data_IF_134802355680
#
_entry.id   IF_134802355680
#
_cell.length_a   1.000
_cell.length_b   1.000
_cell.length_c   1.000
_cell.angle_alpha   90.00
_cell.angle_beta   90.00
_cell.angle_gamma   90.00
#
_symmetry.space_group_name_H-M   'P 1'
#
loop_
_entity.id
_entity.type
_entity.pdbx_description
1 polymer ?
#
# COMPACT_ATOMS: atom_id res chain seq x y z
N UNK A 1 1.17 -23.88 9.58
CA UNK A 1 0.51 -22.93 10.57
C UNK A 1 0.66 -21.46 10.17
N UNK A 2 0.59 -21.04 8.63
CA UNK A 2 1.40 -20.03 8.09
C UNK A 2 0.61 -18.71 7.55
N UNK A 3 -0.68 -18.90 7.88
CA UNK A 3 -1.79 -18.32 7.38
C UNK A 3 -1.90 -16.61 8.09
N UNK A 4 -2.28 -16.77 9.29
CA UNK A 4 -2.26 -16.07 10.07
C UNK A 4 -1.71 -14.94 10.39
N UNK A 5 -0.54 -15.21 9.96
CA UNK A 5 0.93 -13.58 10.08
C UNK A 5 0.58 -12.30 8.86
N UNK A 6 0.37 -13.03 7.81
CA UNK A 6 0.12 -12.60 6.41
C UNK A 6 -1.23 -11.81 6.43
N UNK A 7 -2.13 -11.86 7.26
CA UNK A 7 -3.83 -11.15 7.36
C UNK A 7 -3.59 -10.49 7.90
N UNK A 8 -2.97 -10.94 9.11
CA UNK A 8 -3.20 -9.77 10.37
C UNK A 8 -2.14 -8.20 10.07
N UNK A 9 -0.90 -8.79 9.04
CA UNK A 9 -0.22 -7.57 8.51
C UNK A 9 -0.93 -6.81 7.51
N UNK A 10 -1.86 -7.31 6.57
CA UNK A 10 -2.69 -6.84 5.83
C UNK A 10 -3.67 -6.12 5.98
N UNK A 11 -4.18 -6.33 7.20
CA UNK A 11 -4.89 -5.73 7.68
C UNK A 11 -4.74 -4.28 8.47
N UNK A 12 -3.19 -4.19 8.92
CA UNK A 12 -2.45 -3.52 9.29
C UNK A 12 -2.44 -2.35 8.15
N UNK A 13 -1.85 -2.60 6.86
CA UNK A 13 -2.02 -1.74 5.68
C UNK A 13 -2.83 -1.44 5.32
N UNK A 14 -4.23 -2.09 5.82
CA UNK A 14 -5.26 -1.60 5.18
C UNK A 14 -5.78 -0.18 6.25
N UNK A 15 -5.68 -0.53 7.18
CA UNK A 15 -5.91 0.38 8.65
C UNK A 15 -5.22 1.88 8.41
N UNK A 16 -3.96 1.51 8.23
CA UNK A 16 -2.94 3.33 7.81
C UNK A 16 -3.27 3.67 6.96
N UNK A 17 -3.78 3.25 5.56
CA UNK A 17 -4.32 4.11 4.73
C UNK A 17 -5.59 4.21 4.70
N UNK A 18 -6.50 3.38 5.62
CA UNK A 18 -8.18 4.42 6.08
C UNK A 18 -7.53 5.53 7.00
N UNK A 19 -6.76 5.76 7.76
CA UNK A 19 -6.72 6.23 8.24
C UNK A 19 -5.69 7.74 7.57
N UNK A 20 -5.19 7.58 6.69
CA UNK A 20 -4.89 8.20 6.00
C UNK A 20 -5.43 9.18 5.16
N UNK A 21 -6.91 8.65 5.12
CA UNK A 21 -7.98 9.02 4.48
C UNK A 21 -8.13 8.24 2.68
N UNK A 22 -7.35 7.29 2.95
CA UNK A 22 -7.25 6.17 1.23
C UNK A 22 -8.73 5.71 1.90
N UNK A 23 -9.61 5.02 1.76
CA UNK A 23 -10.52 4.34 1.81
C UNK A 23 -10.58 3.05 0.55
N UNK A 24 -10.96 3.72 -0.76
CA UNK A 24 -11.06 3.52 -2.17
C UNK A 24 -9.86 3.16 -2.70
N UNK A 25 -10.10 1.89 -3.76
CA UNK A 25 -8.67 1.67 -4.42
C UNK A 25 -8.27 2.68 -5.36
N UNK A 26 -9.40 3.57 -6.23
CA UNK A 26 -9.39 4.05 -6.83
C UNK A 26 -8.34 5.40 -6.80
N UNK A 27 -8.97 6.05 -5.36
CA UNK A 27 -7.48 6.90 -4.23
C UNK A 27 -5.93 6.60 -4.34
N UNK A 28 -6.13 5.52 -4.13
CA UNK A 28 -4.64 4.51 -4.39
C UNK A 28 -3.89 4.77 -5.77
N UNK A 29 -5.28 4.61 -7.44
CA UNK A 29 -4.77 4.68 -8.46
C UNK A 29 -4.01 6.69 -8.88
N UNK A 30 -5.05 7.15 -7.84
CA UNK A 30 -5.30 8.49 -7.96
C UNK A 30 -3.92 9.04 -7.69
N UNK A 31 -3.32 8.17 -6.45
CA UNK A 31 -1.41 9.08 -6.25
C UNK A 31 -0.64 8.04 -7.16
N UNK A 32 -0.96 7.30 -7.79
CA UNK A 32 0.10 6.15 -8.66
C UNK A 32 -0.12 7.46 -10.19
N UNK A 33 -1.19 7.54 -10.57
CA UNK A 33 -0.71 8.53 -11.94
C UNK A 33 -0.42 9.96 -10.96
N UNK A 34 -0.47 10.64 -9.96
CA UNK A 34 0.03 12.11 -9.51
C UNK A 34 1.78 11.53 -9.54
N UNK A 35 2.08 10.46 -9.22
CA UNK A 35 3.55 10.15 -9.73
C UNK A 35 4.20 9.67 -10.71
N UNK A 36 3.48 10.20 -11.50
CA UNK A 36 3.63 9.51 -13.00
C UNK A 36 3.95 8.42 -13.55
N UNK A 37 3.09 7.17 -12.79
CA UNK A 37 3.49 5.80 -13.09
C UNK A 37 4.79 5.67 -12.64
N UNK A 38 5.53 6.07 -11.39
CA UNK A 38 7.00 5.39 -11.26
C UNK A 38 6.78 4.70 -9.83
N UNK A 39 6.63 3.54 -10.33
CA UNK A 39 6.51 2.35 -9.09
C UNK A 39 7.77 2.49 -8.07
N UNK A 40 8.57 3.15 -8.02
CA UNK A 40 9.92 3.33 -6.95
C UNK A 40 9.21 4.35 -5.79
N UNK A 41 9.12 5.68 -6.69
CA UNK A 41 7.99 6.31 -5.55
C UNK A 41 6.95 5.84 -5.31
N UNK A 42 5.90 4.63 -5.77
CA UNK A 42 4.57 4.78 -5.11
C UNK A 42 5.28 3.65 -4.17
N UNK A 43 6.24 2.88 -4.36
CA UNK A 43 6.54 1.64 -3.37
C UNK A 43 6.98 2.23 -2.31
N UNK A 44 7.42 3.83 -2.20
CA UNK A 44 8.24 4.33 -1.35
C UNK A 44 6.74 5.00 -0.53
N UNK A 45 5.87 5.69 -1.22
CA UNK A 45 4.87 6.74 -0.88
C UNK A 45 3.71 5.17 0.06
N UNK A 46 3.80 4.03 -0.75
CA UNK A 46 2.98 2.99 0.20
C UNK A 46 3.97 2.54 1.68
N UNK A 47 5.20 2.57 1.87
CA UNK A 47 6.01 2.25 2.79
C UNK A 47 5.79 3.16 4.27
N UNK A 48 6.06 4.51 3.40
CA UNK A 48 6.13 5.41 4.42
C UNK A 48 4.77 6.14 4.58
N UNK A 49 3.59 6.08 3.96
CA UNK A 49 2.30 6.39 4.37
C UNK A 49 1.28 5.37 5.21
N UNK A 50 1.49 3.77 4.78
CA UNK A 50 0.88 2.66 4.52
C UNK A 50 1.65 1.78 5.74
N UNK A 51 2.97 2.32 6.32
CA UNK A 51 3.41 1.31 7.25
C UNK A 51 3.57 0.23 6.25
N UNK A 52 3.67 -0.25 4.84
CA UNK A 52 3.97 -1.26 4.41
C UNK A 52 5.26 -1.83 4.36
N UNK A 53 5.75 -2.86 4.39
CA UNK A 53 7.23 -3.50 4.37
C UNK A 53 7.06 -3.81 3.12
N UNK A 54 8.69 -3.86 2.02
CA UNK A 54 8.83 -3.59 0.76
C UNK A 54 8.41 -4.53 0.18
N UNK A 55 8.08 -6.22 0.72
CA UNK A 55 7.15 -7.07 -0.12
C UNK A 55 6.48 -6.21 -0.86
N UNK A 56 5.00 -6.17 0.47
CA UNK A 56 3.81 -5.58 0.30
C UNK A 56 3.58 -4.42 -0.37
N UNK A 57 4.21 -3.14 -0.62
CA UNK A 57 4.64 -2.20 -1.48
C UNK A 57 4.63 -2.56 -2.73
N UNK A 58 5.91 -3.27 -3.36
CA UNK A 58 5.96 -4.01 -4.21
C UNK A 58 4.80 -5.18 -4.86
N UNK A 59 3.99 -5.85 -3.76
CA UNK A 59 2.73 -6.20 -4.20
C UNK A 59 1.62 -4.92 -4.96
N UNK A 60 1.67 -4.61 -4.19
CA UNK A 60 0.59 -3.06 -4.33
C UNK A 60 0.99 -2.55 -5.57
N UNK A 61 2.32 -2.55 -5.84
CA UNK A 61 2.56 -1.32 -7.32
C UNK A 61 2.56 -2.40 -8.54
N UNK A 62 2.56 -3.82 -8.04
CA UNK A 62 2.81 -4.77 -9.21
C UNK A 62 1.23 -5.17 -9.85
N UNK A 63 -0.07 -4.51 -8.75
CA UNK A 63 -1.51 -5.34 -9.32
C UNK A 63 -1.74 -4.72 -10.38
#
# INVERSE_FOLDING_TARGET
MSSTTSQKFRDFTTSNLEQSGITKAYELLGIYLTLLKNKEYFELWIRDNAGANRHQAKQCADS
#
